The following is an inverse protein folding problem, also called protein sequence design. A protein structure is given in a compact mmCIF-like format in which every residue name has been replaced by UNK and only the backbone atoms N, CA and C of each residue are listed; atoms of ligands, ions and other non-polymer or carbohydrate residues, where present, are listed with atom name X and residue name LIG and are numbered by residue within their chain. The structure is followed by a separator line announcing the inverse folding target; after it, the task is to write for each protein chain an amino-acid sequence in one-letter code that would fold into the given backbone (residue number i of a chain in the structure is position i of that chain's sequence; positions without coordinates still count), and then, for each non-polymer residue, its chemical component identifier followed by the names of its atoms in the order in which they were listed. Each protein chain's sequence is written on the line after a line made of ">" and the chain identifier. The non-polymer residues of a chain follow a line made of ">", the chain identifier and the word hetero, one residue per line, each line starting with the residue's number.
data_IF_935545093952
#
_entry.id   IF_935545093952
#
_cell.length_a   1.000
_cell.length_b   1.000
_cell.length_c   1.000
_cell.angle_alpha   90.00
_cell.angle_beta   90.00
_cell.angle_gamma   90.00
#
_symmetry.space_group_name_H-M   'P 1'
#
loop_
_entity.id
_entity.type
_entity.pdbx_description
1 polymer ?
#
# COMPACT_ATOMS: atom_id res chain seq x y z
N UNK A 1 -16.24 -69.57 -8.94
CA UNK A 1 -15.17 -68.64 -9.43
C UNK A 1 -15.57 -66.92 -9.83
N UNK A 2 -16.84 -67.00 -10.14
CA UNK A 2 -17.39 -65.25 -10.26
C UNK A 2 -17.83 -64.33 -8.80
N UNK A 3 -18.21 -65.20 -7.41
CA UNK A 3 -18.13 -64.92 -6.49
C UNK A 3 -16.52 -64.66 -5.85
N UNK A 4 -15.92 -64.84 -6.05
CA UNK A 4 -13.91 -64.48 -5.59
C UNK A 4 -14.21 -63.42 -6.37
N UNK A 5 -14.28 -63.46 -7.76
CA UNK A 5 -13.62 -62.11 -9.03
C UNK A 5 -14.49 -60.97 -8.08
N UNK A 6 -15.65 -61.45 -7.59
CA UNK A 6 -16.53 -60.10 -7.31
C UNK A 6 -15.68 -59.35 -6.09
N UNK A 7 -15.20 -60.19 -5.28
CA UNK A 7 -14.74 -59.96 -3.72
C UNK A 7 -13.56 -59.01 -4.15
N UNK A 8 -13.03 -59.81 -4.86
CA UNK A 8 -11.48 -58.83 -5.55
C UNK A 8 -12.08 -57.75 -5.93
N UNK A 9 -13.17 -57.52 -6.70
CA UNK A 9 -13.45 -56.00 -6.84
C UNK A 9 -14.06 -55.24 -6.03
N UNK A 10 -14.76 -55.69 -5.10
CA UNK A 10 -15.09 -54.89 -3.82
C UNK A 10 -13.93 -53.71 -3.39
N UNK A 11 -13.21 -55.48 -2.68
CA UNK A 11 -11.66 -55.02 -2.26
C UNK A 11 -11.02 -53.83 -2.91
N UNK A 12 -11.18 -53.66 -4.25
CA UNK A 12 -10.21 -53.03 -4.91
C UNK A 12 -10.97 -51.41 -5.05
N UNK A 13 -12.17 -51.20 -4.89
CA UNK A 13 -13.22 -50.27 -5.08
C UNK A 13 -13.50 -49.55 -3.76
N UNK A 14 -13.11 -50.47 -2.51
CA UNK A 14 -12.93 -49.47 -1.00
C UNK A 14 -11.39 -49.00 -1.07
N UNK A 15 -10.40 -49.69 -1.36
CA UNK A 15 -9.33 -49.46 -1.42
C UNK A 15 -9.53 -48.06 -2.57
N UNK A 16 -9.33 -47.41 -3.06
CA UNK A 16 -9.80 -46.76 -4.34
C UNK A 16 -10.72 -45.44 -3.06
N UNK A 17 -11.68 -45.87 -2.64
CA UNK A 17 -12.72 -45.32 -1.85
C UNK A 17 -11.28 -44.89 -0.72
N UNK A 18 -10.70 -45.04 -0.05
CA UNK A 18 -10.24 -44.94 1.14
C UNK A 18 -8.65 -44.02 0.69
N UNK A 19 -8.37 -44.19 -0.26
CA UNK A 19 -7.05 -43.19 -1.52
C UNK A 19 -7.99 -41.98 -1.25
N UNK A 20 -8.60 -42.01 -2.23
CA UNK A 20 -9.63 -40.72 -2.33
C UNK A 20 -9.87 -39.78 -1.65
N UNK A 21 -10.39 -40.60 -0.43
CA UNK A 21 -10.91 -40.05 1.44
C UNK A 21 -9.53 -39.19 1.67
N UNK A 22 -8.62 -39.89 1.84
CA UNK A 22 -6.89 -39.45 2.12
C UNK A 22 -7.04 -38.06 1.27
N UNK A 23 -6.46 -38.28 -0.02
CA UNK A 23 -6.26 -37.51 -1.00
C UNK A 23 -7.33 -35.73 -1.11
N UNK A 24 -8.49 -36.19 -0.71
CA UNK A 24 -9.22 -34.50 -0.77
C UNK A 24 -8.77 -34.88 1.12
N UNK A 25 -8.61 -35.11 2.33
CA UNK A 25 -8.43 -34.64 3.13
C UNK A 25 -7.33 -33.97 3.22
N UNK A 26 -6.14 -34.43 2.30
CA UNK A 26 -5.09 -33.55 1.92
C UNK A 26 -5.02 -32.13 1.71
N UNK A 27 -6.14 -32.29 0.80
CA UNK A 27 -6.11 -30.98 -0.02
C UNK A 27 -7.13 -30.12 0.51
N UNK A 28 -7.88 -30.43 1.67
CA UNK A 28 -8.61 -29.52 2.25
C UNK A 28 -7.77 -28.74 3.07
N UNK A 29 -6.87 -29.70 4.03
CA UNK A 29 -5.44 -29.18 4.25
C UNK A 29 -5.11 -28.19 4.00
N UNK A 30 -4.08 -28.47 2.77
CA UNK A 30 -3.66 -27.62 1.34
C UNK A 30 -4.10 -26.46 1.64
N UNK A 31 -5.60 -26.34 0.93
CA UNK A 31 -6.59 -25.56 1.04
C UNK A 31 -6.70 -24.38 2.07
N UNK A 32 -6.88 -24.59 3.43
CA UNK A 32 -6.89 -24.34 4.43
C UNK A 32 -5.37 -23.50 4.63
N UNK A 33 -4.36 -23.95 4.71
CA UNK A 33 -2.75 -23.72 4.94
C UNK A 33 -2.72 -22.39 3.83
N UNK A 34 -3.38 -22.01 2.14
CA UNK A 34 -3.43 -21.20 1.44
C UNK A 34 -4.35 -19.91 1.99
N UNK A 35 -5.25 -20.51 2.72
CA UNK A 35 -6.45 -19.81 3.19
C UNK A 35 -6.10 -18.53 4.04
N UNK A 36 -5.24 -19.29 4.88
CA UNK A 36 -4.70 -18.79 5.61
C UNK A 36 -3.63 -17.41 5.30
N UNK A 37 -2.68 -18.25 4.58
CA UNK A 37 -1.43 -17.35 4.01
C UNK A 37 -2.57 -16.28 2.99
N UNK A 38 -3.16 -16.30 2.61
CA UNK A 38 -4.13 -14.84 1.79
C UNK A 38 -4.67 -14.25 2.65
N UNK A 39 -5.08 -14.16 3.73
CA UNK A 39 -6.22 -13.46 4.63
C UNK A 39 -4.47 -12.39 5.21
N UNK A 40 -3.54 -13.29 5.41
CA UNK A 40 -2.31 -12.25 5.96
C UNK A 40 -1.64 -11.73 4.84
N UNK A 41 -2.07 -12.38 3.89
CA UNK A 41 -1.30 -11.37 2.52
C UNK A 41 -2.29 -10.12 2.31
N UNK A 42 -3.57 -10.57 2.53
CA UNK A 42 -4.50 -9.24 2.35
C UNK A 42 -4.44 -8.36 3.79
N UNK A 43 -4.08 -8.44 4.88
CA UNK A 43 -3.94 -8.06 5.66
C UNK A 43 -2.80 -7.05 5.70
N UNK A 44 -1.47 -7.50 5.40
CA UNK A 44 -0.23 -6.98 5.00
C UNK A 44 -0.36 -5.40 3.68
N UNK A 45 -1.25 -6.15 2.92
CA UNK A 45 -1.94 -5.38 1.38
C UNK A 45 -2.28 -3.72 2.14
N UNK A 46 -3.48 -4.02 2.76
CA UNK A 46 -4.37 -3.15 3.73
C UNK A 46 -3.58 -2.14 4.68
N UNK A 47 -2.45 -3.31 5.31
CA UNK A 47 -1.42 -1.87 5.75
C UNK A 47 -0.67 -1.03 5.20
N UNK A 48 -0.31 -1.65 4.46
CA UNK A 48 0.89 -1.19 3.18
C UNK A 48 -0.36 0.47 2.24
N UNK A 49 -1.38 -0.14 2.43
CA UNK A 49 -2.74 1.12 1.70
C UNK A 49 -3.19 1.91 2.58
N UNK A 50 -3.10 1.98 3.74
CA UNK A 50 -3.20 2.73 4.84
C UNK A 50 -1.79 4.10 4.85
N UNK A 51 -1.04 3.45 5.39
CA UNK A 51 0.45 3.96 4.81
C UNK A 51 0.85 5.18 3.61
N UNK A 52 0.53 4.35 2.90
CA UNK A 52 0.71 4.96 1.70
C UNK A 52 -0.50 6.51 1.85
N UNK A 53 -1.44 5.96 1.91
CA UNK A 53 -2.10 7.23 2.05
C UNK A 53 -2.25 7.96 3.18
N UNK A 54 -1.29 8.00 4.20
CA UNK A 54 -0.80 8.57 5.82
C UNK A 54 0.27 9.33 5.22
N UNK A 55 1.02 8.78 4.14
CA UNK A 55 2.37 9.79 3.50
C UNK A 55 1.76 10.72 2.13
N UNK A 56 0.82 10.08 1.65
CA UNK A 56 0.17 11.27 0.79
C UNK A 56 -0.94 12.23 1.35
N UNK A 57 -1.26 12.19 2.39
CA UNK A 57 -2.05 12.99 3.57
C UNK A 57 -1.15 14.22 3.71
N UNK A 58 0.06 13.20 4.56
CA UNK A 58 0.77 14.35 4.85
C UNK A 58 1.82 15.39 3.98
N UNK A 59 1.75 14.92 2.64
CA UNK A 59 2.72 15.27 1.75
C UNK A 59 1.61 16.60 0.94
N UNK A 60 0.55 16.48 0.87
CA UNK A 60 -0.32 17.03 0.65
C UNK A 60 -0.68 18.29 1.61
N UNK A 61 -0.81 17.97 3.00
CA UNK A 61 -0.55 18.74 4.05
C UNK A 61 0.60 20.14 3.95
N UNK A 62 1.76 19.36 3.81
CA UNK A 62 3.16 20.26 3.33
C UNK A 62 3.19 20.84 2.36
N UNK A 63 2.70 20.62 1.40
CA UNK A 63 2.42 21.56 0.26
C UNK A 63 1.43 22.89 0.44
N UNK A 64 -0.29 22.20 1.21
CA UNK A 64 -0.80 23.48 1.67
C UNK A 64 0.53 24.33 2.73
N UNK A 65 0.58 23.78 3.66
CA UNK A 65 1.99 24.59 4.74
C UNK A 65 2.83 25.84 4.04
N UNK A 66 3.54 24.99 3.23
CA UNK A 66 4.24 25.97 1.92
C UNK A 66 3.71 27.00 1.31
N UNK A 67 2.69 26.95 0.72
CA UNK A 67 1.84 27.95 0.24
C UNK A 67 1.29 29.11 0.67
N UNK A 68 0.90 28.61 2.34
CA UNK A 68 0.84 29.55 3.16
C UNK A 68 1.67 30.39 3.49
N UNK A 69 3.38 29.63 3.88
CA UNK A 69 4.50 30.38 4.10
C UNK A 69 4.92 31.45 3.05
N UNK A 70 4.60 30.82 1.48
CA UNK A 70 5.03 31.88 0.63
C UNK A 70 3.54 32.96 0.65
N UNK A 71 2.69 32.82 0.49
CA UNK A 71 1.90 33.92 0.54
C UNK A 71 1.78 34.79 1.60
N UNK A 72 2.44 34.12 2.64
CA UNK A 72 2.73 35.29 4.14
C UNK A 72 4.07 36.31 3.47
N UNK A 73 5.52 35.57 3.07
CA UNK A 73 6.28 36.47 2.63
C UNK A 73 5.87 37.12 1.68
N UNK A 74 5.02 36.95 0.92
CA UNK A 74 4.58 37.75 -0.23
C UNK A 74 4.00 39.05 -0.02
N UNK A 75 3.06 38.81 1.30
CA UNK A 75 2.13 39.78 2.00
C UNK A 75 3.17 40.75 2.73
N UNK A 76 3.95 40.12 3.31
CA UNK A 76 5.23 41.38 4.39
C UNK A 76 6.35 41.98 3.06
N UNK A 77 5.98 41.20 2.10
CA UNK A 77 7.01 41.80 1.26
C UNK A 77 6.43 43.46 0.76
N UNK A 78 5.03 43.19 0.23
CA UNK A 78 4.20 44.14 -0.27
C UNK A 78 4.06 45.21 0.77
N UNK A 79 3.69 44.87 2.36
CA UNK A 79 3.29 45.84 3.23
C UNK A 79 3.87 46.97 4.15
N UNK A 80 5.40 46.39 3.99
CA UNK A 80 6.44 47.39 5.04
C UNK A 80 7.44 48.09 3.82
N UNK A 81 8.14 49.09 4.55
CA UNK A 81 9.19 49.52 3.88
C UNK A 81 10.82 48.71 4.19
N UNK A 82 10.17 47.62 3.09
CA UNK A 82 11.49 46.62 3.39
C UNK A 82 12.35 47.16 3.47
N UNK A 83 13.64 47.17 3.84
CA UNK A 83 15.10 46.97 3.68
C UNK A 83 15.62 46.29 2.51
N UNK A 84 16.37 46.74 1.80
CA UNK A 84 16.90 46.21 0.30
C UNK A 84 17.85 44.69 0.78
N UNK A 85 18.10 44.49 1.98
CA UNK A 85 18.14 43.10 3.04
C UNK A 85 17.78 42.52 2.97
N UNK A 86 16.53 42.41 3.69
CA UNK A 86 15.10 41.95 3.94
C UNK A 86 14.49 41.40 2.59
N UNK A 87 14.30 42.04 1.87
CA UNK A 87 13.87 42.03 0.30
C UNK A 87 14.67 40.99 -0.66
N UNK A 88 15.89 40.50 -0.04
CA UNK A 88 16.76 39.68 -0.27
C UNK A 88 16.89 38.32 0.00
N UNK A 89 16.32 38.52 1.20
CA UNK A 89 16.34 37.37 2.47
C UNK A 89 14.62 36.42 1.78
N UNK A 90 13.74 37.24 1.62
CA UNK A 90 12.74 37.10 1.75
C UNK A 90 12.52 36.79 -0.11
N UNK A 91 13.17 36.52 -1.15
CA UNK A 91 13.31 36.36 -2.37
C UNK A 91 13.88 35.11 -2.30
N UNK A 92 15.30 34.80 -1.57
CA UNK A 92 15.70 33.37 -1.56
C UNK A 92 15.09 32.76 -1.11
N UNK A 93 14.13 32.64 0.32
CA UNK A 93 13.31 32.15 1.07
C UNK A 93 12.24 31.40 0.06
N UNK A 94 11.50 32.25 -1.00
CA UNK A 94 10.68 32.19 -1.96
C UNK A 94 11.14 31.16 -3.14
N UNK A 95 12.49 31.11 -3.08
CA UNK A 95 13.29 30.09 -4.08
C UNK A 95 13.32 28.70 -3.50
N UNK A 96 13.80 28.82 -2.02
CA UNK A 96 13.67 27.26 -1.45
C UNK A 96 12.65 27.08 -1.24
N UNK A 97 11.46 27.20 -1.14
CA UNK A 97 9.93 26.97 -0.38
C UNK A 97 9.50 26.54 -1.74
N UNK A 98 10.06 26.89 -3.28
CA UNK A 98 9.26 26.96 -4.57
C UNK A 98 10.41 25.61 -4.83
N UNK A 99 11.24 25.37 -4.49
CA UNK A 99 12.57 24.00 -4.85
C UNK A 99 11.69 22.77 -4.07
N UNK A 100 11.28 23.03 -2.51
CA UNK A 100 10.38 22.24 -2.23
C UNK A 100 9.51 22.40 -2.29
N UNK A 101 8.35 22.60 -2.70
CA UNK A 101 7.19 22.79 -3.39
C UNK A 101 7.00 21.61 -4.72
N UNK A 102 8.26 21.95 -5.82
CA UNK A 102 8.47 20.82 -6.93
C UNK A 102 8.99 19.49 -6.41
N UNK A 103 9.39 19.58 -5.09
CA UNK A 103 9.69 18.23 -4.75
C UNK A 103 8.84 17.02 -4.09
N UNK A 104 7.82 18.24 -3.40
CA UNK A 104 6.71 17.11 -3.07
C UNK A 104 5.67 17.18 -4.48
N UNK A 105 5.30 17.91 -5.27
CA UNK A 105 4.67 17.53 -6.25
C UNK A 105 5.27 16.63 -7.12
N UNK A 106 6.26 16.09 -7.35
CA UNK A 106 6.95 15.30 -8.01
C UNK A 106 6.83 13.68 -7.05
N UNK A 107 7.07 13.97 -5.71
CA UNK A 107 6.38 12.68 -5.11
C UNK A 107 5.00 12.39 -5.07
N UNK A 108 4.32 13.71 -4.93
CA UNK A 108 2.77 12.89 -5.53
C UNK A 108 2.52 12.16 -6.50
N UNK A 109 3.11 13.24 -7.56
CA UNK A 109 3.00 12.50 -8.48
C UNK A 109 3.15 11.25 -9.19
N UNK A 110 4.43 10.54 -8.62
CA UNK A 110 4.66 9.14 -8.51
C UNK A 110 3.77 8.12 -7.68
N UNK A 111 3.01 9.10 -6.59
CA UNK A 111 2.41 7.80 -5.92
C UNK A 111 0.82 8.22 -6.79
N UNK A 112 0.72 8.83 -7.96
CA UNK A 112 -0.34 8.49 -8.86
C UNK A 112 -0.54 7.50 -10.19
#
# INVERSE_FOLDING_TARGET
>A
MELARRDITIKKMVRELDNRRNMLLSHYRELLDVQDENEFLLEVTNDYAKYYQTIKTEREMQKEALNMLSDYIGEMTMNNEVTESMLRESKRQQTDIMGELMKIKNELNEMI
#
